data_IF_581944335112
#
_entry.id   IF_581944335112
#
_cell.length_a   1.000
_cell.length_b   1.000
_cell.length_c   1.000
_cell.angle_alpha   90.00
_cell.angle_beta   90.00
_cell.angle_gamma   90.00
#
_symmetry.space_group_name_H-M   'P 1'
#
loop_
_entity.id
_entity.type
_entity.pdbx_description
1 polymer ?
#
# COMPACT_ATOMS: atom_id res chain seq x y z
N UNK A 1 -2.48 -5.26 -16.94
CA UNK A 1 -3.46 -4.40 -16.16
C UNK A 1 -4.56 -4.01 -17.37
N UNK A 2 -5.72 -3.58 -16.96
CA UNK A 2 -6.65 -2.30 -17.57
C UNK A 2 -6.91 -1.69 -16.06
N UNK A 3 -6.92 0.03 -17.06
CA UNK A 3 -7.95 0.59 -16.43
C UNK A 3 -9.07 1.20 -16.63
N UNK A 4 -9.93 0.88 -15.82
CA UNK A 4 -11.34 0.98 -16.38
C UNK A 4 -11.94 1.97 -15.67
N UNK A 5 -11.48 3.79 -15.36
CA UNK A 5 -12.30 4.56 -15.09
C UNK A 5 -11.39 5.88 -15.33
N UNK A 6 -11.35 7.16 -15.59
CA UNK A 6 -10.75 8.24 -16.11
C UNK A 6 -9.91 8.52 -14.57
N UNK A 7 -8.48 8.90 -14.48
CA UNK A 7 -8.18 9.96 -13.50
C UNK A 7 -8.41 11.12 -13.56
N UNK A 8 -8.99 11.76 -12.29
CA UNK A 8 -9.78 12.87 -12.46
C UNK A 8 -8.52 13.78 -11.13
N UNK A 9 -7.00 12.78 -10.59
CA UNK A 9 -5.90 13.98 -10.11
C UNK A 9 -6.03 13.60 -8.58
N UNK A 10 -7.47 13.33 -8.31
CA UNK A 10 -7.94 13.35 -7.01
C UNK A 10 -7.66 11.94 -6.42
N UNK A 11 -8.65 10.79 -7.10
CA UNK A 11 -8.92 9.50 -6.48
C UNK A 11 -8.30 8.39 -7.60
N UNK A 12 -7.08 7.58 -7.62
CA UNK A 12 -6.95 6.32 -8.37
C UNK A 12 -7.81 6.28 -9.12
N UNK A 13 -7.90 5.43 -10.07
CA UNK A 13 -8.99 5.23 -11.28
C UNK A 13 -9.00 3.68 -10.98
N UNK A 14 -10.39 2.91 -11.01
CA UNK A 14 -10.45 1.50 -10.98
C UNK A 14 -9.52 0.97 -11.85
N UNK A 15 -8.63 -0.01 -11.41
CA UNK A 15 -8.00 -1.30 -12.12
C UNK A 15 -8.90 -2.51 -11.78
N UNK A 16 -8.37 -3.27 -13.00
CA UNK A 16 -8.22 -4.94 -13.17
C UNK A 16 -6.72 -5.30 -13.47
N UNK A 17 -6.54 -6.49 -12.64
CA UNK A 17 -5.33 -7.58 -13.04
C UNK A 17 -5.49 -8.88 -13.57
N UNK A 18 -5.12 -9.74 -13.41
CA UNK A 18 -5.32 -10.82 -13.93
C UNK A 18 -6.48 -11.84 -12.82
N UNK A 19 -6.29 -11.22 -11.73
CA UNK A 19 -6.78 -11.89 -9.99
C UNK A 19 -7.63 -11.25 -9.45
N UNK A 20 -7.23 -9.58 -9.51
CA UNK A 20 -7.95 -8.69 -8.91
C UNK A 20 -8.90 -7.64 -8.95
N UNK A 21 -9.72 -6.73 -8.22
CA UNK A 21 -10.10 -5.46 -9.08
C UNK A 21 -9.41 -4.71 -7.59
N UNK A 22 -8.41 -3.50 -8.00
CA UNK A 22 -8.46 -2.24 -6.98
C UNK A 22 -9.65 -1.26 -7.39
N UNK A 23 -10.09 -0.76 -6.29
CA UNK A 23 -10.96 -0.13 -6.43
C UNK A 23 -10.96 0.85 -5.22
N UNK A 24 -11.95 1.91 -5.03
CA UNK A 24 -11.93 3.05 -4.27
C UNK A 24 -12.50 1.76 -2.68
N UNK A 25 -12.15 2.49 -1.69
CA UNK A 25 -12.34 1.95 -0.50
C UNK A 25 -13.76 2.83 -0.10
N UNK A 26 -14.89 2.18 0.26
CA UNK A 26 -16.15 3.24 0.76
C UNK A 26 -16.11 2.90 2.50
N UNK A 27 -17.14 3.36 2.63
CA UNK A 27 -17.48 3.12 4.44
C UNK A 27 -18.33 1.87 4.97
N UNK A 28 -19.12 1.36 3.33
CA UNK A 28 -19.67 0.11 3.79
C UNK A 28 -18.13 -1.26 3.65
N UNK A 29 -16.82 -0.64 2.79
CA UNK A 29 -16.16 -1.81 3.16
C UNK A 29 -15.42 -2.22 4.89
N UNK A 30 -15.59 -0.86 5.63
CA UNK A 30 -14.84 -1.03 7.10
C UNK A 30 -15.20 -1.97 7.52
N UNK A 31 -15.86 -2.70 7.47
CA UNK A 31 -16.11 -4.13 8.50
C UNK A 31 -15.27 -4.75 7.91
N UNK A 32 -15.01 -4.98 6.81
CA UNK A 32 -13.95 -5.93 6.11
C UNK A 32 -12.88 -5.12 6.16
N UNK A 33 -12.62 -4.45 6.12
CA UNK A 33 -11.09 -3.81 6.45
C UNK A 33 -10.75 -3.82 8.03
N UNK A 34 -11.58 -3.88 8.88
CA UNK A 34 -11.30 -4.13 10.43
C UNK A 34 -11.34 -4.97 10.63
N UNK A 35 -11.48 -6.32 10.22
CA UNK A 35 -11.02 -7.68 10.14
C UNK A 35 -9.75 -8.37 10.20
N UNK A 36 -8.64 -6.76 9.50
CA UNK A 36 -7.33 -7.58 8.79
C UNK A 36 -6.55 -6.27 9.70
N UNK A 37 -6.90 -4.80 10.06
CA UNK A 37 -6.26 -3.82 10.76
C UNK A 37 -6.48 -4.04 12.21
N UNK A 38 -7.60 -4.51 12.43
CA UNK A 38 -6.85 -4.72 14.02
C UNK A 38 -5.82 -6.10 14.75
N UNK A 39 -5.69 -6.47 13.51
CA UNK A 39 -4.33 -8.28 14.03
C UNK A 39 -3.23 -7.40 13.92
N UNK A 40 -2.32 -7.87 15.54
CA UNK A 40 -1.15 -7.87 15.85
C UNK A 40 -0.19 -8.04 14.26
N UNK A 41 -0.42 -8.89 13.97
CA UNK A 41 0.33 -9.39 12.96
C UNK A 41 0.53 -8.89 11.56
N UNK A 42 -0.88 -7.86 11.36
CA UNK A 42 -0.80 -7.36 9.94
C UNK A 42 -0.15 -5.65 10.31
N UNK A 43 -0.63 -5.39 11.42
CA UNK A 43 -0.59 -3.83 11.99
C UNK A 43 0.50 -3.20 12.13
N UNK A 44 1.50 -4.06 13.55
CA UNK A 44 3.04 -3.75 13.49
C UNK A 44 4.05 -4.26 12.55
N UNK A 45 4.21 -4.90 11.76
CA UNK A 45 4.77 -5.05 10.38
C UNK A 45 5.01 -4.48 9.99
N UNK A 46 3.67 -3.00 9.77
CA UNK A 46 3.72 -2.36 8.71
C UNK A 46 3.74 -0.94 9.34
N UNK A 47 4.06 -0.88 10.47
CA UNK A 47 4.50 -0.11 11.55
C UNK A 47 3.44 1.08 11.69
N UNK A 48 1.99 0.22 11.91
CA UNK A 48 1.05 0.75 12.54
C UNK A 48 0.42 -0.18 13.87
N UNK A 49 -0.18 0.80 14.76
CA UNK A 49 -0.87 0.20 15.71
C UNK A 49 -2.10 -0.76 15.18
N UNK A 50 -2.70 -1.65 16.05
CA UNK A 50 -3.98 -2.19 15.59
C UNK A 50 -5.10 -1.40 15.90
N UNK A 51 -5.95 -1.41 14.77
CA UNK A 51 -7.23 -0.62 15.42
C UNK A 51 -7.79 -1.44 16.43
N UNK A 52 -8.43 -0.22 17.48
CA UNK A 52 -8.90 -1.18 18.81
C UNK A 52 -10.49 -1.67 18.88
N UNK A 53 -11.08 -0.70 18.00
CA UNK A 53 -12.66 -1.13 18.01
C UNK A 53 -12.81 -0.67 16.08
N UNK A 54 -14.43 -1.48 16.19
CA UNK A 54 -14.55 -1.36 14.94
C UNK A 54 -15.49 0.43 14.88
N UNK A 55 -15.95 1.00 15.81
CA UNK A 55 -16.58 2.12 15.88
C UNK A 55 -14.55 3.28 15.72
N UNK A 56 -13.54 3.04 16.30
CA UNK A 56 -12.62 3.93 15.52
C UNK A 56 -12.17 3.42 14.57
N UNK A 57 -12.59 2.45 13.60
CA UNK A 57 -11.66 2.09 12.67
C UNK A 57 -12.95 3.18 11.45
N UNK A 58 -14.35 3.20 11.94
CA UNK A 58 -15.60 4.16 11.24
C UNK A 58 -14.83 5.77 11.48
N UNK A 59 -14.47 5.94 12.65
CA UNK A 59 -14.15 7.21 12.69
C UNK A 59 -13.27 7.71 11.96
N UNK A 60 -12.04 6.83 12.05
CA UNK A 60 -10.95 6.97 10.90
C UNK A 60 -10.99 6.96 9.46
N UNK A 61 -11.95 6.43 9.08
CA UNK A 61 -12.17 6.36 7.88
C UNK A 61 -12.69 7.42 6.98
N UNK A 62 -14.43 8.34 8.12
CA UNK A 62 -14.92 9.14 7.69
C UNK A 62 -14.74 10.12 7.79
N UNK A 63 -13.42 10.54 9.20
CA UNK A 63 -12.96 11.91 9.64
C UNK A 63 -11.94 11.96 9.40
N UNK A 64 -10.93 11.03 9.13
CA UNK A 64 -9.17 11.11 9.00
C UNK A 64 -8.61 11.06 7.98
N UNK A 65 -9.22 9.61 7.56
CA UNK A 65 -8.69 9.20 6.03
C UNK A 65 -8.42 10.14 4.95
N UNK A 66 -9.43 10.93 4.48
CA UNK A 66 -9.14 12.35 3.40
C UNK A 66 -8.64 13.40 3.79
N UNK A 67 -9.18 13.64 5.00
CA UNK A 67 -8.04 14.79 5.73
C UNK A 67 -6.81 14.62 5.35
N UNK A 68 -6.20 13.78 6.05
CA UNK A 68 -4.59 13.15 5.60
C UNK A 68 -4.46 12.85 4.41
N UNK A 69 -4.65 12.38 3.45
CA UNK A 69 -5.16 12.54 1.79
C UNK A 69 -4.83 13.82 1.42
N UNK A 70 -5.72 14.91 1.87
CA UNK A 70 -5.43 16.50 1.06
C UNK A 70 -4.13 16.73 1.67
N UNK A 71 -4.15 16.57 3.11
CA UNK A 71 -3.09 17.27 3.88
C UNK A 71 -1.58 16.90 3.37
N UNK A 72 -1.44 15.53 2.96
CA UNK A 72 0.10 15.10 2.08
C UNK A 72 -0.17 15.24 0.61
N UNK A 73 -1.51 15.82 0.15
CA UNK A 73 -1.26 16.10 -0.99
C UNK A 73 -1.18 14.60 -2.09
N UNK A 74 -1.75 13.32 -1.76
CA UNK A 74 -2.12 12.60 -2.11
C UNK A 74 -3.23 12.19 -3.00
N UNK A 75 -3.30 11.09 -3.56
CA UNK A 75 -4.59 10.40 -3.82
C UNK A 75 -5.12 9.71 -3.01
N UNK A 76 -6.28 9.53 -2.63
CA UNK A 76 -6.76 7.89 -2.53
C UNK A 76 -6.11 6.55 -2.86
N UNK A 77 -6.16 5.75 -1.86
CA UNK A 77 -5.86 4.88 -1.93
C UNK A 77 -6.53 3.64 -2.76
N UNK A 78 -6.16 2.19 -2.97
CA UNK A 78 -6.89 0.93 -3.26
C UNK A 78 -7.29 0.26 -2.26
N UNK A 79 -8.60 -0.03 -2.16
CA UNK A 79 -8.97 -1.42 -1.43
C UNK A 79 -9.01 -2.70 -2.77
N UNK A 80 -8.23 -3.53 -2.39
CA UNK A 80 -7.90 -4.67 -3.00
C UNK A 80 -9.27 -5.84 -2.93
N UNK A 81 -9.77 -6.39 -4.11
CA UNK A 81 -11.12 -7.77 -4.21
C UNK A 81 -10.51 -8.69 -4.87
N UNK A 82 -10.69 -10.25 -5.06
CA UNK A 82 -10.14 -11.05 -5.41
C UNK A 82 -11.43 -11.12 -6.57
N UNK A 83 -11.14 -11.28 -7.98
CA UNK A 83 -12.17 -11.07 -9.16
C UNK A 83 -13.30 -12.35 -8.17
N UNK A 84 -14.89 -11.99 -9.00
CA UNK A 84 -15.86 -12.43 -8.20
C UNK A 84 -16.50 -12.23 -6.87
N UNK A 85 -15.66 -11.42 -6.22
CA UNK A 85 -16.28 -10.87 -4.83
C UNK A 85 -15.75 -9.85 -4.88
N UNK A 86 -16.57 -8.58 -4.36
CA UNK A 86 -16.49 -7.66 -3.23
C UNK A 86 -15.97 -7.14 -2.05
N UNK A 87 -16.21 -8.47 -1.27
CA UNK A 87 -14.61 -8.09 -0.31
C UNK A 87 -13.81 -7.93 -0.31
N UNK A 88 -13.03 -6.80 0.40
CA UNK A 88 -12.22 -6.04 0.35
C UNK A 88 -10.94 -7.47 1.19
N UNK A 89 -9.99 -7.82 0.97
CA UNK A 89 -9.19 -8.52 1.42
C UNK A 89 -7.38 -7.54 2.06
N UNK A 90 -7.80 -6.67 1.38
CA UNK A 90 -6.81 -5.87 1.44
C UNK A 90 -6.49 -4.33 1.28
N UNK A 91 -5.98 -3.43 0.67
CA UNK A 91 -5.36 -2.25 0.66
C UNK A 91 -3.90 -1.82 0.08
N UNK A 92 -3.94 -0.90 -0.46
CA UNK A 92 -2.49 -0.27 -1.28
C UNK A 92 -2.73 1.06 -1.73
N UNK A 93 -1.65 1.76 -1.18
CA UNK A 93 -2.19 3.37 -1.20
C UNK A 93 -0.33 3.93 -1.46
N UNK A 94 -0.46 5.26 -1.57
CA UNK A 94 0.79 5.67 -1.97
C UNK A 94 0.21 6.33 -0.58
N UNK A 95 1.73 6.83 0.49
CA UNK A 95 1.93 7.03 1.31
C UNK A 95 2.00 8.09 2.33
N UNK A 96 3.85 8.58 1.38
CA UNK A 96 4.20 9.85 2.06
C UNK A 96 5.29 9.87 0.51
N UNK A 97 4.88 11.60 0.73
CA UNK A 97 5.68 12.34 -0.99
C UNK A 97 6.97 12.37 -0.41
N UNK A 98 7.97 12.11 -0.91
CA UNK A 98 9.20 12.51 -0.82
C UNK A 98 9.41 14.23 -2.31
N UNK A 99 9.56 14.86 -2.05
CA UNK A 99 9.34 16.10 -3.43
C UNK A 99 8.32 15.69 -4.08
N UNK A 100 8.09 16.28 -5.16
CA UNK A 100 7.03 16.29 -5.89
C UNK A 100 7.15 15.26 -6.59
N UNK A 101 8.45 14.44 -6.97
CA UNK A 101 7.57 13.37 -7.95
C UNK A 101 8.36 11.86 -7.19
N UNK A 102 8.43 11.45 -5.94
CA UNK A 102 9.03 10.72 -5.13
C UNK A 102 8.09 10.24 -4.36
N UNK A 103 7.34 9.12 -4.58
CA UNK A 103 6.26 8.88 -3.37
C UNK A 103 6.57 7.18 -2.78
N UNK A 104 6.19 7.30 -1.14
CA UNK A 104 6.54 6.13 -0.54
C UNK A 104 5.51 5.42 -1.08
N UNK A 105 5.27 3.66 -0.84
CA UNK A 105 4.20 3.35 -1.20
C UNK A 105 3.46 2.17 0.27
N UNK A 106 2.31 1.89 0.74
CA UNK A 106 1.92 1.25 1.57
C UNK A 106 1.02 0.14 1.48
N UNK A 107 0.93 -1.42 2.10
CA UNK A 107 -0.09 -2.28 1.74
C UNK A 107 -0.27 -2.82 3.25
N UNK A 108 -1.62 -3.28 3.01
CA UNK A 108 -1.76 -4.21 4.11
C UNK A 108 -2.59 -5.79 3.42
N UNK A 109 -2.65 -6.60 3.97
CA UNK A 109 -3.13 -7.88 3.55
C UNK A 109 -3.82 -8.74 4.48
N UNK A 110 -5.10 -9.68 4.42
CA UNK A 110 -5.52 -10.20 5.74
C UNK A 110 -5.02 -11.41 5.20
N UNK A 111 -4.49 -12.07 6.55
CA UNK A 111 -3.78 -13.40 6.80
C UNK A 111 -4.03 -14.25 5.95
N UNK A 112 -5.36 -14.68 5.48
CA UNK A 112 -6.00 -15.68 4.75
C UNK A 112 -5.32 -15.40 3.45
N UNK A 113 -4.91 -14.79 3.05
CA UNK A 113 -4.60 -14.40 1.63
C UNK A 113 -2.84 -13.51 1.18
N UNK A 114 -2.55 -14.33 2.64
CA UNK A 114 -0.89 -14.37 2.02
C UNK A 114 -0.27 -15.36 1.49
N UNK A 115 0.77 -15.45 0.81
CA UNK A 115 1.39 -16.42 0.06
C UNK A 115 0.85 -16.94 -1.31
N UNK A 116 -0.57 -16.08 -1.65
CA UNK A 116 -0.71 -16.71 -2.84
C UNK A 116 -0.66 -15.39 -4.09
N UNK A 117 0.51 -14.08 -3.58
CA UNK A 117 0.78 -13.25 -4.73
C UNK A 117 0.18 -12.10 -5.04
N UNK A 118 -1.26 -12.40 -3.83
CA UNK A 118 -2.11 -10.68 -4.46
C UNK A 118 -1.48 -9.84 -4.24
N UNK A 119 -0.88 -9.31 -3.04
CA UNK A 119 -0.15 -8.27 -2.48
C UNK A 119 1.09 -8.19 -4.03
N UNK A 120 1.92 -8.66 -4.34
CA UNK A 120 2.83 -8.05 -5.48
C UNK A 120 2.34 -8.02 -6.43
N UNK A 121 1.24 -8.85 -7.06
CA UNK A 121 0.09 -8.11 -8.32
C UNK A 121 -0.76 -6.99 -8.03
N UNK A 122 -0.90 -6.55 -7.20
CA UNK A 122 -1.62 -5.01 -6.51
C UNK A 122 -0.77 -4.36 -7.00
N UNK A 123 0.57 -4.35 -6.05
CA UNK A 123 1.51 -3.50 -5.87
C UNK A 123 2.20 -3.02 -7.35
N UNK A 124 2.34 -4.42 -8.16
CA UNK A 124 2.52 -3.86 -9.46
C UNK A 124 1.56 -3.02 -9.90
N UNK A 125 0.57 -3.13 -10.21
CA UNK A 125 -0.49 -1.84 -10.73
C UNK A 125 -0.42 -0.74 -10.09
N UNK A 126 -0.22 -0.58 -8.93
CA UNK A 126 0.12 0.78 -8.41
C UNK A 126 1.34 1.22 -8.91
N UNK A 127 2.45 0.14 -9.07
CA UNK A 127 3.75 0.93 -9.25
C UNK A 127 3.38 1.86 -10.84
N UNK A 128 2.63 0.82 -11.89
CA UNK A 128 2.29 1.55 -13.19
C UNK A 128 1.35 3.16 -12.99
N UNK A 129 0.27 2.59 -11.67
CA UNK A 129 -0.61 3.87 -11.51
C UNK A 129 0.53 5.44 -11.72
N UNK A 130 1.03 4.51 -10.72
CA UNK A 130 2.63 5.96 -10.38
C UNK A 130 3.58 6.25 -11.35
N UNK A 131 3.81 5.69 -12.51
CA UNK A 131 4.77 5.73 -13.04
C UNK A 131 4.19 6.50 -14.51
N UNK A 132 2.89 5.88 -15.05
CA UNK A 132 2.20 6.66 -15.62
C UNK A 132 1.20 7.60 -16.13
N UNK A 133 0.44 7.56 -14.99
CA UNK A 133 -0.73 8.23 -14.56
C UNK A 133 0.01 9.75 -13.67
N UNK A 134 0.77 9.06 -12.59
CA UNK A 134 1.25 10.27 -11.68
C UNK A 134 2.51 11.11 -12.33
N UNK A 135 3.16 10.16 -13.27
CA UNK A 135 4.50 10.88 -13.58
C UNK A 135 5.52 11.13 -12.79
N UNK A 136 5.71 9.99 -11.85
CA UNK A 136 6.42 10.02 -10.15
C UNK A 136 7.81 9.15 -11.33
N UNK A 137 9.19 9.99 -10.66
CA UNK A 137 10.41 9.70 -11.13
C UNK A 137 10.58 8.58 -10.40
N UNK A 138 10.19 7.96 -9.15
CA UNK A 138 10.76 7.53 -7.93
C UNK A 138 9.73 6.83 -7.17
N UNK A 139 9.75 5.50 -6.60
CA UNK A 139 8.84 5.10 -5.92
C UNK A 139 9.63 4.26 -5.06
N UNK A 140 9.18 4.47 -3.45
CA UNK A 140 9.84 3.87 -2.04
C UNK A 140 9.02 2.66 -1.59
N UNK A 141 9.44 2.02 -1.11
CA UNK A 141 8.78 1.18 -0.17
C UNK A 141 9.98 0.70 1.06
N UNK A 142 9.37 1.14 2.22
CA UNK A 142 10.42 1.16 3.56
C UNK A 142 9.53 -0.39 4.54
N UNK A 143 10.13 -0.84 5.30
CA UNK A 143 9.58 -1.96 6.01
C UNK A 143 10.98 -2.15 7.26
N UNK A 144 10.36 -3.00 8.18
CA UNK A 144 11.48 -3.55 8.93
C UNK A 144 11.85 -4.63 8.61
N UNK A 145 13.33 -4.84 9.17
CA UNK A 145 14.13 -6.01 8.45
C UNK A 145 13.57 -7.58 8.80
N UNK A 146 12.70 -7.49 10.24
CA UNK A 146 11.85 -8.66 10.44
C UNK A 146 10.62 -8.91 9.51
N UNK A 147 10.24 -7.61 8.84
CA UNK A 147 9.21 -8.17 7.95
C UNK A 147 9.54 -8.69 6.53
N UNK A 148 9.82 -9.52 6.42
CA UNK A 148 9.68 -10.84 5.53
C UNK A 148 9.00 -10.79 4.04
N UNK A 149 7.64 -10.61 4.50
CA UNK A 149 6.44 -10.54 3.58
C UNK A 149 6.87 -9.04 2.50
N UNK A 150 6.59 -8.17 3.34
CA UNK A 150 7.02 -6.74 2.55
C UNK A 150 8.72 -6.48 1.46
N UNK A 151 9.40 -7.35 2.20
CA UNK A 151 10.59 -7.75 1.50
C UNK A 151 10.82 -8.41 0.43
N UNK A 152 9.72 -9.38 0.26
CA UNK A 152 9.93 -10.28 -0.70
C UNK A 152 8.91 -9.78 -1.55
N UNK A 153 8.10 -8.82 -1.55
CA UNK A 153 7.13 -7.95 -2.26
C UNK A 153 8.22 -6.72 -3.13
N UNK A 154 8.97 -6.35 -2.49
CA UNK A 154 10.08 -5.47 -3.18
C UNK A 154 10.77 -6.34 -3.87
N UNK A 155 11.64 -6.96 -3.51
CA UNK A 155 12.13 -7.95 -4.18
C UNK A 155 12.05 -8.09 -5.39
N UNK A 156 10.65 -9.08 -5.61
CA UNK A 156 9.94 -9.87 -7.02
C UNK A 156 9.46 -8.44 -7.76
N UNK A 157 9.41 -8.04 -7.16
CA UNK A 157 8.81 -6.22 -8.25
C UNK A 157 10.82 -5.66 -8.35
N UNK A 158 11.52 -5.83 -8.15
CA UNK A 158 12.83 -5.69 -8.20
C UNK A 158 12.82 -4.63 -7.82
N UNK A 159 12.79 -3.78 -6.94
CA UNK A 159 13.30 -2.48 -6.02
C UNK A 159 14.91 -3.02 -5.97
N UNK A 160 15.65 -2.10 -5.55
CA UNK A 160 16.61 -2.10 -4.70
C UNK A 160 16.85 -1.74 -3.55
N UNK A 161 17.74 -2.45 -2.41
CA UNK A 161 17.76 -1.99 -1.37
C UNK A 161 19.29 -0.69 -1.15
N UNK A 162 18.36 0.60 -1.25
CA UNK A 162 19.07 1.76 -1.04
C UNK A 162 19.89 2.16 -0.06
N UNK A 163 18.62 1.96 1.56
CA UNK A 163 19.65 2.07 2.68
C UNK A 163 18.97 1.35 3.87
N UNK A 164 19.69 0.74 4.96
CA UNK A 164 19.50 -0.22 6.06
C UNK A 164 19.91 1.02 7.19
N UNK A 165 19.01 1.55 7.94
CA UNK A 165 18.87 2.21 9.27
C UNK A 165 18.94 1.14 10.34
N UNK A 166 20.17 1.39 10.82
CA UNK A 166 19.87 0.82 12.33
C UNK A 166 19.35 1.54 13.44
N UNK A 167 19.29 0.62 14.43
CA UNK A 167 18.49 1.04 15.68
C UNK A 167 17.59 2.04 16.34
N UNK A 168 16.84 1.82 14.47
CA UNK A 168 15.42 2.37 14.80
C UNK A 168 14.67 1.61 15.88
N UNK A 169 13.60 2.18 16.24
CA UNK A 169 12.23 1.92 17.18
C UNK A 169 10.99 1.25 16.24
N UNK A 170 10.16 -0.14 16.48
CA UNK A 170 9.25 -0.33 15.88
C UNK A 170 7.92 0.52 16.94
N UNK A 171 6.80 0.60 16.50
CA UNK A 171 5.63 0.46 17.50
C UNK A 171 5.48 0.19 18.46
N UNK A 172 5.93 -0.87 18.95
CA UNK A 172 6.20 -1.36 20.43
C UNK A 172 7.25 -1.46 20.97
N UNK A 173 8.12 -0.74 20.51
CA UNK A 173 9.79 0.13 21.74
C UNK A 173 10.65 -0.78 21.23
N UNK A 174 10.56 -2.41 20.18
CA UNK A 174 11.40 -3.16 19.80
C UNK A 174 12.42 -2.32 19.15
N UNK A 175 14.13 -2.16 19.65
CA UNK A 175 15.09 -2.13 18.14
C UNK A 175 14.78 -3.15 17.12
N UNK A 176 15.00 -2.47 15.97
CA UNK A 176 14.93 -2.98 14.51
C UNK A 176 15.72 -1.99 13.49
N UNK A 177 15.85 -2.88 12.30
CA UNK A 177 16.43 -1.95 11.46
C UNK A 177 15.27 -1.28 10.10
N UNK A 178 15.50 -0.40 10.03
CA UNK A 178 14.56 0.06 8.67
C UNK A 178 15.50 -0.26 7.49
N UNK A 179 14.75 -0.75 6.68
CA UNK A 179 15.31 -1.27 5.31
C UNK A 179 14.15 -0.18 4.19
N UNK A 180 14.86 0.60 3.29
CA UNK A 180 14.46 1.26 2.30
C UNK A 180 14.76 1.21 1.19
N UNK A 181 14.07 0.57 -0.12
CA UNK A 181 14.19 0.01 -1.37
C UNK A 181 13.50 0.59 -1.96
N UNK A 182 14.18 1.49 -3.20
CA UNK A 182 13.84 2.25 -4.17
C UNK A 182 13.42 1.69 -5.98
N UNK A 183 12.68 2.41 -6.44
CA UNK A 183 12.64 1.83 -7.78
C UNK A 183 12.51 3.25 -8.31
N UNK A 184 13.56 3.74 -9.69
CA UNK A 184 13.16 4.24 -10.56
C UNK A 184 12.62 4.05 -11.86
N UNK A 185 12.05 4.98 -12.22
CA UNK A 185 11.12 4.96 -13.94
C UNK A 185 11.89 4.30 -14.75
N UNK A 186 13.35 4.48 -14.49
CA UNK A 186 14.34 4.32 -16.08
C UNK A 186 14.57 2.77 -16.04
N UNK A 187 14.38 2.17 -14.77
CA UNK A 187 14.37 1.13 -14.23
C UNK A 187 13.58 0.10 -14.72
N UNK A 188 12.27 0.86 -14.40
CA UNK A 188 10.89 0.02 -14.49
C UNK A 188 10.57 -0.32 -15.74
N UNK A 189 11.03 0.98 -17.04
CA UNK A 189 10.73 0.99 -18.23
C UNK A 189 11.68 0.19 -18.78
N UNK A 190 13.06 -0.02 -18.63
CA UNK A 190 13.86 -0.92 -18.49
C UNK A 190 13.68 -2.38 -18.41
N UNK A 191 12.84 -2.78 -17.79
CA UNK A 191 12.20 -4.33 -17.94
C UNK A 191 11.12 -4.64 -19.08
N UNK A 192 10.23 -3.51 -19.36
CA UNK A 192 9.44 -3.82 -20.52
C UNK A 192 9.60 -4.03 -21.58
#
# INVERSE_FOLDING_TARGET
>A
MQILEDFDGKALPKLETDRLILRQRTVGDVPAMFDYVCLEEVAYPAGLSPIASLEDEYDYFENRYYQNLEKAKLPSGYGITVKGSDRIIGSCAFNHRHEDDGFEICYLLHPDYWGHGYMTEAVAALIEVGFTLLNLHKIEIRCYDYNKQSRRVAEKLGFTLEATIRDRKDNQGNRCVNLIYGLLRSEWEGRK
#
